data_IF_830799469253
#
_entry.id   IF_830799469253
#
_cell.length_a   1.000
_cell.length_b   1.000
_cell.length_c   1.000
_cell.angle_alpha   90.00
_cell.angle_beta   90.00
_cell.angle_gamma   90.00
#
_symmetry.space_group_name_H-M   'P 1'
#
loop_
_entity.id
_entity.type
_entity.pdbx_description
1 polymer ?
#
# COMPACT_ATOMS: atom_id res chain seq x y z
N UNK A 1 3.19 74.51 -7.46
CA UNK A 1 2.29 73.53 -8.00
C UNK A 1 2.09 72.37 -7.22
N UNK A 2 2.20 71.97 -6.57
CA UNK A 2 1.58 70.47 -6.17
C UNK A 2 -0.06 69.92 -6.38
N UNK A 3 0.01 68.65 -7.29
CA UNK A 3 -1.33 68.40 -7.56
C UNK A 3 -1.39 66.86 -6.81
N UNK A 4 -2.20 66.65 -5.56
CA UNK A 4 -2.26 65.56 -5.09
C UNK A 4 -3.51 64.29 -5.95
N UNK A 5 -3.45 63.15 -5.74
CA UNK A 5 -4.53 62.12 -6.19
C UNK A 5 -4.24 61.97 -7.80
N UNK A 6 -3.93 60.66 -8.31
CA UNK A 6 -4.95 59.78 -8.36
C UNK A 6 -4.79 58.18 -8.10
N UNK A 7 -3.77 57.37 -7.81
CA UNK A 7 -3.52 56.08 -8.37
C UNK A 7 -2.99 55.10 -6.83
N UNK A 8 -4.07 55.22 -5.22
CA UNK A 8 -3.52 54.49 -4.30
C UNK A 8 -5.50 53.33 -4.20
N UNK A 9 -5.80 53.06 -5.56
CA UNK A 9 -6.76 51.97 -5.30
C UNK A 9 -6.56 51.73 -6.62
N UNK A 10 -6.25 50.05 -6.84
CA UNK A 10 -6.42 48.76 -7.55
C UNK A 10 -5.17 47.86 -6.48
N UNK A 11 -5.69 46.73 -6.79
CA UNK A 11 -4.94 46.12 -6.42
C UNK A 11 -4.20 45.40 -4.97
N UNK A 12 -5.46 45.38 -4.19
CA UNK A 12 -5.84 45.03 -3.01
C UNK A 12 -7.01 43.50 -3.32
N UNK A 13 -6.51 42.63 -4.21
CA UNK A 13 -6.77 41.49 -3.87
C UNK A 13 -5.94 40.60 -4.74
N UNK A 14 -4.83 39.67 -3.31
CA UNK A 14 -4.33 38.75 -4.07
C UNK A 14 -5.38 37.59 -3.54
N UNK A 15 -5.65 36.74 -4.38
CA UNK A 15 -6.55 35.55 -4.13
C UNK A 15 -5.22 34.50 -2.96
N UNK A 16 -6.37 34.39 -1.74
CA UNK A 16 -5.52 33.48 -1.28
C UNK A 16 -4.72 32.36 -1.95
N UNK A 17 -3.88 32.37 -2.06
CA UNK A 17 -3.08 30.78 -2.48
C UNK A 17 -3.27 30.16 -1.16
N UNK A 18 -4.21 29.22 -1.43
CA UNK A 18 -4.34 27.50 -0.68
C UNK A 18 -3.21 26.86 -1.31
N UNK A 19 -2.06 27.47 -0.57
CA UNK A 19 -1.86 26.01 -0.58
C UNK A 19 -1.45 24.52 -0.19
N UNK A 20 -2.63 24.14 -0.81
CA UNK A 20 -2.58 22.97 -0.83
C UNK A 20 -1.31 22.18 -1.38
N UNK A 21 -0.78 21.74 -0.26
CA UNK A 21 -0.58 20.74 -0.11
C UNK A 21 -0.81 19.09 -0.54
N UNK A 22 -1.19 19.49 -1.48
CA UNK A 22 -1.56 17.61 -2.19
C UNK A 22 0.00 17.06 -2.43
N UNK A 23 -0.29 15.94 -1.94
CA UNK A 23 1.26 15.25 -2.26
C UNK A 23 1.04 14.62 -3.83
N UNK A 24 1.74 15.43 -4.29
CA UNK A 24 2.10 15.32 -5.38
C UNK A 24 2.81 13.97 -5.89
N UNK A 25 2.37 12.78 -5.59
CA UNK A 25 2.49 11.36 -6.11
C UNK A 25 2.49 11.13 -7.60
N UNK A 26 3.52 11.69 -8.25
CA UNK A 26 3.40 11.04 -9.99
C UNK A 26 2.99 10.10 -10.12
N UNK A 27 2.23 9.20 -10.59
CA UNK A 27 2.49 7.99 -10.95
C UNK A 27 3.54 7.01 -10.84
N UNK A 28 4.88 7.82 -11.73
CA UNK A 28 5.48 7.29 -11.56
C UNK A 28 6.28 6.77 -9.88
N UNK A 29 5.87 7.86 -9.26
CA UNK A 29 6.42 7.58 -7.70
C UNK A 29 5.35 6.71 -6.68
N UNK A 30 4.04 6.56 -7.34
CA UNK A 30 3.22 5.89 -6.68
C UNK A 30 3.99 4.63 -7.08
N UNK A 31 3.85 4.25 -8.42
CA UNK A 31 4.62 2.89 -8.48
C UNK A 31 6.16 2.55 -8.16
N UNK A 32 6.73 3.63 -7.68
CA UNK A 32 8.22 3.41 -7.05
C UNK A 32 8.21 2.85 -5.57
N UNK A 33 6.49 4.04 -5.03
CA UNK A 33 6.55 3.43 -3.62
C UNK A 33 5.84 2.06 -3.22
N UNK A 34 4.80 1.67 -4.68
CA UNK A 34 4.15 0.38 -4.75
C UNK A 34 5.20 -0.67 -4.69
N UNK A 35 6.33 -0.92 -5.46
CA UNK A 35 7.40 -1.86 -5.64
C UNK A 35 8.02 -1.71 -4.42
N UNK A 36 8.68 -1.18 -3.86
CA UNK A 36 9.19 -1.12 -2.75
C UNK A 36 8.23 -1.75 -1.68
N UNK A 37 6.93 -1.72 -1.87
CA UNK A 37 6.21 -2.02 -0.37
C UNK A 37 6.27 -3.32 -0.69
N UNK A 38 6.00 -3.82 -1.86
CA UNK A 38 5.62 -4.96 -2.72
C UNK A 38 7.01 -6.12 -2.05
N UNK A 39 8.51 -5.44 -2.29
CA UNK A 39 9.64 -6.15 -2.27
C UNK A 39 9.69 -6.26 -0.80
N UNK A 40 9.42 -5.15 0.26
CA UNK A 40 9.10 -5.36 1.23
C UNK A 40 8.47 -6.67 2.18
N UNK A 41 6.93 -6.50 1.46
CA UNK A 41 5.48 -7.76 2.08
C UNK A 41 6.80 -8.73 1.94
N UNK A 42 6.89 -9.10 0.27
CA UNK A 42 7.95 -10.44 0.11
C UNK A 42 9.17 -10.79 0.92
N UNK A 43 10.05 -9.86 1.33
CA UNK A 43 10.74 -10.20 2.05
C UNK A 43 10.59 -11.08 3.49
N UNK A 44 8.84 -9.98 4.23
CA UNK A 44 8.82 -10.45 5.40
C UNK A 44 8.07 -12.11 5.17
N UNK A 45 7.64 -12.11 3.91
CA UNK A 45 7.20 -13.39 3.95
C UNK A 45 7.95 -14.16 3.88
N UNK A 46 9.35 -14.07 3.87
CA UNK A 46 10.23 -15.13 3.43
C UNK A 46 11.00 -15.37 5.18
N UNK A 47 10.84 -14.11 6.20
CA UNK A 47 10.87 -14.50 7.08
C UNK A 47 9.91 -15.00 7.85
N UNK A 48 8.76 -14.84 7.61
CA UNK A 48 7.76 -15.31 8.30
C UNK A 48 7.74 -17.05 8.06
N UNK A 49 7.90 -17.25 6.77
CA UNK A 49 7.69 -18.51 6.49
C UNK A 49 9.00 -19.40 7.09
N UNK A 50 10.73 -18.60 7.12
CA UNK A 50 11.41 -19.42 7.91
C UNK A 50 10.95 -19.52 9.77
N UNK A 51 10.46 -18.64 10.07
CA UNK A 51 9.86 -18.74 11.48
C UNK A 51 8.54 -19.72 11.46
N UNK A 52 7.66 -19.42 10.13
CA UNK A 52 6.74 -20.94 10.63
C UNK A 52 7.31 -22.72 10.18
N UNK A 53 8.29 -22.77 9.87
CA UNK A 53 9.42 -23.76 9.50
C UNK A 53 9.95 -24.22 10.94
N UNK A 54 10.65 -22.99 11.09
CA UNK A 54 10.95 -23.82 12.87
C UNK A 54 10.51 -24.12 13.65
N UNK A 55 8.83 -23.48 13.90
CA UNK A 55 7.44 -23.44 14.57
C UNK A 55 7.00 -25.10 14.42
N UNK A 56 6.75 -25.41 13.12
CA UNK A 56 6.50 -26.56 12.62
C UNK A 56 7.61 -27.81 12.89
N UNK A 57 8.68 -27.11 13.18
CA UNK A 57 9.82 -28.13 13.40
C UNK A 57 9.75 -28.72 15.17
N UNK A 58 9.37 -27.18 16.00
CA UNK A 58 8.92 -27.66 17.06
C UNK A 58 7.72 -28.97 17.29
N UNK A 59 6.90 -27.92 16.25
CA UNK A 59 5.39 -29.35 17.07
C UNK A 59 5.88 -30.49 16.46
N UNK A 60 6.69 -30.75 15.56
CA UNK A 60 7.02 -31.94 14.83
C UNK A 60 7.65 -33.27 16.04
N UNK A 61 8.08 -32.37 17.27
CA UNK A 61 8.57 -32.35 18.10
C UNK A 61 7.59 -33.38 19.30
N UNK A 62 6.29 -33.23 18.91
CA UNK A 62 5.10 -33.73 19.84
C UNK A 62 4.68 -32.73 20.66
N UNK A 63 4.79 -31.72 20.52
CA UNK A 63 3.44 -30.74 21.74
C UNK A 63 2.14 -30.88 21.02
N UNK A 64 1.17 -31.41 22.16
CA UNK A 64 -0.16 -31.55 22.19
C UNK A 64 -0.82 -30.63 21.09
N UNK A 65 -1.16 -31.81 20.37
CA UNK A 65 -2.09 -31.02 18.90
C UNK A 65 -3.65 -31.74 19.10
N UNK A 66 -4.56 -30.63 19.37
CA UNK A 66 -6.14 -30.38 19.31
C UNK A 66 -6.91 -31.26 17.77
N UNK A 67 -7.35 -31.75 17.68
CA UNK A 67 -7.89 -32.35 16.60
C UNK A 67 -9.03 -31.29 15.89
N UNK A 68 -10.05 -30.47 16.74
CA UNK A 68 -10.51 -29.32 16.25
C UNK A 68 -9.68 -27.82 15.87
N UNK A 69 -8.48 -27.69 16.96
CA UNK A 69 -7.61 -27.29 16.21
C UNK A 69 -7.02 -27.25 14.78
N UNK A 70 -6.66 -28.60 13.84
CA UNK A 70 -6.65 -28.59 13.04
C UNK A 70 -7.81 -28.88 11.90
N UNK A 71 -8.78 -28.89 12.48
CA UNK A 71 -9.77 -28.60 10.91
C UNK A 71 -10.20 -27.32 11.22
N UNK A 72 -9.93 -26.32 11.97
CA UNK A 72 -10.42 -24.53 12.07
C UNK A 72 -8.81 -24.51 11.17
N UNK A 73 -7.28 -24.98 11.62
CA UNK A 73 -6.62 -24.19 10.74
C UNK A 73 -6.75 -25.20 9.27
N UNK A 74 -7.03 -25.96 8.53
CA UNK A 74 -7.31 -26.18 7.60
C UNK A 74 -8.31 -25.55 6.69
N UNK A 75 -9.48 -24.94 7.65
CA UNK A 75 -10.80 -24.01 7.00
C UNK A 75 -10.29 -22.88 6.72
N UNK A 76 -9.65 -22.35 7.55
CA UNK A 76 -8.63 -20.98 7.56
C UNK A 76 -7.50 -20.72 6.53
N UNK A 77 -7.19 -21.96 6.21
CA UNK A 77 -5.77 -22.12 4.82
C UNK A 77 -6.26 -21.77 3.73
N UNK A 78 -8.16 -23.01 3.84
CA UNK A 78 -8.42 -22.76 2.29
C UNK A 78 -9.32 -21.32 1.93
N UNK A 79 -9.69 -20.86 2.78
CA UNK A 79 -9.84 -19.17 2.98
C UNK A 79 -9.24 -17.98 2.65
N UNK A 80 -8.05 -18.38 3.07
CA UNK A 80 -6.88 -17.90 3.05
C UNK A 80 -6.24 -17.60 1.77
N UNK A 81 -6.48 -18.88 1.34
CA UNK A 81 -5.45 -18.80 -0.55
C UNK A 81 -6.88 -18.43 -1.37
N UNK A 82 -8.23 -18.80 -0.79
CA UNK A 82 -8.68 -17.98 -1.70
C UNK A 82 -8.72 -16.21 -1.83
N UNK A 83 -8.37 -15.67 -0.56
CA UNK A 83 -8.23 -14.28 -0.47
C UNK A 83 -7.16 -14.24 -0.86
N UNK A 84 -5.66 -14.86 -1.11
CA UNK A 84 -4.83 -14.61 -1.59
C UNK A 84 -4.77 -14.24 -3.35
N UNK A 85 -5.25 -15.21 -3.95
CA UNK A 85 -5.83 -15.22 -5.45
C UNK A 85 -6.68 -14.03 -5.74
N UNK A 86 -7.39 -13.83 -4.95
CA UNK A 86 -8.21 -12.49 -5.25
C UNK A 86 -6.96 -11.30 -5.14
N UNK A 87 -6.61 -11.05 -3.79
CA UNK A 87 -5.82 -10.06 -3.71
C UNK A 87 -4.24 -10.09 -5.23
N UNK A 88 -4.05 -11.46 -5.33
CA UNK A 88 -3.09 -11.33 -6.13
C UNK A 88 -3.74 -11.14 -7.92
N UNK A 89 -4.72 -11.22 -7.99
CA UNK A 89 -5.42 -10.90 -9.46
C UNK A 89 -6.06 -9.40 -9.39
N UNK A 90 -6.15 -8.78 -8.14
CA UNK A 90 -6.38 -6.98 -8.18
C UNK A 90 -4.81 -6.41 -8.21
N UNK A 91 -4.08 -7.22 -7.90
CA UNK A 91 -2.50 -6.62 -7.73
C UNK A 91 -1.76 -6.60 -9.56
N UNK A 92 -2.33 -7.67 -10.22
CA UNK A 92 -2.18 -7.84 -11.44
C UNK A 92 -2.94 -6.67 -12.71
N UNK A 93 -4.57 -6.51 -11.89
CA UNK A 93 -5.33 -5.32 -12.70
C UNK A 93 -4.67 -3.98 -12.27
N UNK A 94 -4.62 -3.74 -11.01
CA UNK A 94 -3.30 -2.82 -10.70
C UNK A 94 -2.03 -2.32 -11.65
N UNK A 95 -1.43 -2.94 -11.97
CA UNK A 95 -0.02 -3.11 -12.44
C UNK A 95 -0.24 -2.96 -14.30
N UNK A 96 -1.87 -3.59 -14.94
CA UNK A 96 -2.12 -3.14 -15.71
C UNK A 96 -2.76 -1.53 -16.07
N UNK A 97 -3.23 -1.33 -15.09
CA UNK A 97 -3.69 0.19 -15.29
C UNK A 97 -3.06 1.20 -14.95
N UNK A 98 -1.92 1.22 -14.28
CA UNK A 98 -1.22 2.00 -13.69
C UNK A 98 0.04 1.86 -15.18
N UNK A 99 -0.10 0.92 -16.46
CA UNK A 99 0.30 1.00 -17.84
C UNK A 99 -0.31 1.97 -18.60
N UNK A 100 -1.64 1.26 -18.60
CA UNK A 100 -2.80 2.59 -19.26
C UNK A 100 -2.80 3.70 -19.45
N UNK A 101 -2.47 4.23 -17.86
CA UNK A 101 -2.27 5.44 -17.91
C UNK A 101 -0.84 6.68 -18.15
N UNK A 102 0.25 5.37 -18.27
CA UNK A 102 1.38 5.99 -19.03
C UNK A 102 1.03 6.30 -20.68
N UNK A 103 0.34 5.66 -21.50
CA UNK A 103 0.67 5.80 -22.84
C UNK A 103 0.01 6.71 -23.22
#
# INVERSE_FOLDING_TARGET
>A
MNTPGINSVSQMVKPFEIKASAPTHTPYEAQKSFSSVLKQSIANLNETQFQSDEMTKKLALGENVDLHQVMITSQKASITLQATMEVRNKVIEAYQEMMRMQV
#
